data_IF_813072028275
#
_entry.id   IF_813072028275
#
_cell.length_a   1.000
_cell.length_b   1.000
_cell.length_c   1.000
_cell.angle_alpha   90.00
_cell.angle_beta   90.00
_cell.angle_gamma   90.00
#
_symmetry.space_group_name_H-M   'P 1'
#
loop_
_entity.id
_entity.type
_entity.pdbx_description
1 polymer ?
#
# COMPACT_ATOMS: atom_id res chain seq x y z
N UNK A 1 33.45 -17.37 -0.61
CA UNK A 1 33.25 -19.11 -0.15
C UNK A 1 33.26 -18.92 -1.57
N UNK A 2 34.47 -20.58 -2.32
CA UNK A 2 34.22 -20.68 -3.44
C UNK A 2 34.74 -22.13 -4.22
N UNK A 3 34.10 -22.27 -5.02
CA UNK A 3 34.12 -23.74 -5.31
C UNK A 3 34.64 -24.18 -6.81
N UNK A 4 34.50 -25.52 -6.91
CA UNK A 4 35.26 -26.08 -7.97
C UNK A 4 34.54 -26.23 -9.64
N UNK A 5 35.11 -25.18 -10.71
CA UNK A 5 34.20 -25.76 -12.07
C UNK A 5 35.15 -27.05 -12.77
N UNK A 6 33.87 -27.06 -13.71
CA UNK A 6 34.00 -28.40 -14.49
C UNK A 6 34.87 -27.95 -15.64
N UNK A 7 34.82 -26.66 -16.37
CA UNK A 7 35.96 -25.73 -17.41
C UNK A 7 37.14 -26.89 -17.93
N UNK A 8 37.15 -27.27 -19.25
CA UNK A 8 38.59 -27.65 -19.51
C UNK A 8 39.84 -27.29 -18.78
N UNK A 9 39.98 -26.14 -18.49
CA UNK A 9 41.09 -25.67 -17.33
C UNK A 9 41.51 -26.15 -16.51
N UNK A 10 39.96 -25.74 -15.87
CA UNK A 10 39.71 -26.49 -14.29
C UNK A 10 40.19 -27.57 -14.09
N UNK A 11 39.57 -28.72 -15.15
CA UNK A 11 39.86 -29.81 -15.02
C UNK A 11 41.40 -30.11 -15.10
N UNK A 12 42.23 -29.88 -16.47
CA UNK A 12 43.11 -29.69 -16.85
C UNK A 12 44.09 -29.44 -15.22
N UNK A 13 43.90 -28.37 -14.80
CA UNK A 13 44.31 -28.19 -12.73
C UNK A 13 44.18 -28.98 -12.15
N UNK A 14 42.83 -29.46 -11.99
CA UNK A 14 42.28 -30.62 -11.07
C UNK A 14 43.00 -31.67 -11.35
N UNK A 15 43.07 -32.52 -12.55
CA UNK A 15 44.31 -33.65 -13.13
C UNK A 15 45.88 -33.29 -12.31
N UNK A 16 46.60 -32.31 -12.56
CA UNK A 16 47.68 -31.97 -11.78
C UNK A 16 47.89 -31.81 -10.46
N UNK A 17 46.91 -31.42 -9.88
CA UNK A 17 46.52 -30.81 -8.08
C UNK A 17 46.54 -32.45 -7.82
N UNK A 18 45.30 -33.32 -8.25
CA UNK A 18 44.79 -34.12 -7.52
C UNK A 18 45.66 -35.82 -8.09
N UNK A 19 46.32 -35.19 -8.70
CA UNK A 19 47.46 -36.96 -9.09
C UNK A 19 47.20 -37.80 -7.91
N UNK A 20 47.18 -38.97 -8.50
CA UNK A 20 46.71 -39.64 -7.17
C UNK A 20 48.16 -40.22 -5.97
N UNK A 21 49.05 -39.92 -6.65
CA UNK A 21 50.21 -40.81 -5.55
C UNK A 21 50.50 -39.58 -4.51
N UNK A 22 50.53 -39.70 -3.41
CA UNK A 22 51.35 -38.81 -2.43
C UNK A 22 52.25 -38.98 -1.96
N UNK A 23 52.98 -37.95 -1.59
CA UNK A 23 54.67 -38.27 -0.93
C UNK A 23 54.00 -39.09 0.09
N UNK A 24 55.81 -39.37 0.25
CA UNK A 24 55.86 -40.72 1.83
C UNK A 24 56.46 -40.03 2.48
N UNK A 25 57.17 -38.41 2.32
CA UNK A 25 57.72 -37.26 2.93
C UNK A 25 57.55 -35.84 2.39
N UNK A 26 57.79 -34.98 3.88
CA UNK A 26 57.61 -33.19 3.13
C UNK A 26 58.64 -33.01 1.94
N UNK A 27 59.89 -33.63 1.91
CA UNK A 27 60.60 -33.38 0.27
C UNK A 27 60.02 -34.65 -0.53
N UNK A 28 59.90 -35.63 -0.50
CA UNK A 28 59.22 -36.27 -1.66
C UNK A 28 58.22 -35.64 -2.52
N UNK A 29 59.32 -35.26 -3.86
CA UNK A 29 58.98 -34.81 -5.03
C UNK A 29 59.06 -36.08 -6.11
N UNK A 30 59.68 -37.30 -6.18
CA UNK A 30 60.14 -37.76 -6.49
C UNK A 30 59.47 -38.55 -7.37
N UNK A 31 57.56 -38.40 -7.46
CA UNK A 31 56.99 -39.15 -8.31
C UNK A 31 55.68 -37.87 -8.81
N UNK A 32 55.70 -36.69 -8.15
CA UNK A 32 54.77 -35.42 -8.29
C UNK A 32 55.84 -34.24 -7.77
N UNK A 33 55.69 -33.14 -8.07
CA UNK A 33 55.78 -32.54 -7.74
C UNK A 33 55.11 -31.40 -6.78
N UNK A 34 55.52 -31.47 -5.16
CA UNK A 34 54.60 -30.99 -3.87
C UNK A 34 53.76 -29.73 -4.65
N UNK A 35 54.53 -28.49 -5.19
CA UNK A 35 53.91 -26.94 -5.38
C UNK A 35 52.88 -27.25 -6.89
N UNK A 36 52.26 -28.13 -7.37
CA UNK A 36 51.49 -28.40 -8.34
C UNK A 36 49.73 -28.95 -7.78
N UNK A 37 50.19 -29.39 -6.20
CA UNK A 37 48.84 -29.90 -5.52
C UNK A 37 48.28 -28.32 -5.01
N UNK A 38 48.71 -26.95 -5.12
CA UNK A 38 48.37 -25.96 -5.04
C UNK A 38 47.41 -25.23 -6.30
N UNK A 39 47.77 -25.88 -7.38
CA UNK A 39 46.86 -25.37 -9.09
C UNK A 39 45.45 -25.86 -8.62
N UNK A 40 44.73 -26.29 -7.53
CA UNK A 40 43.71 -25.66 -7.35
C UNK A 40 43.09 -24.50 -7.50
N UNK A 41 43.62 -24.01 -6.94
CA UNK A 41 42.96 -22.55 -7.00
C UNK A 41 42.59 -22.23 -8.41
N UNK A 42 43.03 -22.55 -9.34
CA UNK A 42 42.92 -22.04 -10.62
C UNK A 42 41.69 -22.46 -11.27
N UNK A 43 41.30 -23.51 -10.49
CA UNK A 43 39.82 -24.66 -10.91
C UNK A 43 38.71 -24.02 -10.15
N UNK A 44 38.82 -23.06 -8.99
CA UNK A 44 38.44 -22.65 -7.81
C UNK A 44 37.18 -21.28 -8.55
N UNK A 45 36.25 -21.14 -9.02
CA UNK A 45 35.16 -20.14 -9.15
C UNK A 45 34.64 -19.42 -8.07
N UNK A 46 33.70 -18.57 -8.04
CA UNK A 46 33.11 -17.72 -7.22
C UNK A 46 31.29 -17.62 -7.58
N UNK A 47 30.71 -18.78 -6.64
CA UNK A 47 29.20 -18.80 -7.22
C UNK A 47 28.43 -19.46 -5.67
N UNK A 48 28.65 -18.30 -4.70
CA UNK A 48 28.08 -17.60 -3.45
C UNK A 48 27.33 -17.09 -3.74
N UNK A 49 25.76 -16.82 -3.58
CA UNK A 49 24.97 -15.49 -4.13
C UNK A 49 24.43 -15.47 -2.24
N UNK A 50 24.77 -14.12 -2.23
CA UNK A 50 24.16 -14.29 -0.70
C UNK A 50 23.17 -13.02 -1.08
N UNK A 51 21.85 -12.90 -0.37
CA UNK A 51 20.51 -12.20 -0.34
C UNK A 51 21.11 -10.69 0.40
N UNK A 52 20.56 -9.47 0.41
CA UNK A 52 21.30 -8.54 1.55
C UNK A 52 19.60 -7.52 1.39
N UNK A 53 19.13 -6.88 2.39
CA UNK A 53 17.89 -6.54 2.46
C UNK A 53 18.44 -4.43 1.59
N UNK A 54 17.68 -4.43 1.07
CA UNK A 54 17.57 -2.83 0.34
C UNK A 54 17.64 -1.70 1.22
N UNK A 55 16.32 -2.35 2.56
CA UNK A 55 16.42 -1.27 3.72
C UNK A 55 17.44 -0.93 4.92
N UNK A 56 17.57 -2.34 5.28
CA UNK A 56 18.41 -2.22 6.00
C UNK A 56 20.32 -2.70 5.77
N UNK A 57 20.25 -2.84 4.64
CA UNK A 57 21.96 -3.30 4.25
C UNK A 57 22.29 -4.38 4.19
N UNK A 58 21.41 -5.14 5.37
CA UNK A 58 22.43 -6.68 6.47
C UNK A 58 21.99 -7.75 5.11
N UNK A 59 22.60 -8.43 5.33
CA UNK A 59 22.62 -10.13 4.98
C UNK A 59 21.45 -10.74 5.36
N UNK A 60 20.52 -11.36 4.13
CA UNK A 60 19.36 -11.79 4.79
C UNK A 60 19.16 -13.31 3.97
N UNK A 61 18.11 -13.93 4.66
CA UNK A 61 17.96 -15.20 4.21
C UNK A 61 17.06 -15.07 3.18
N UNK A 62 16.89 -15.54 1.99
CA UNK A 62 15.68 -15.50 1.09
C UNK A 62 15.37 -17.26 0.52
N UNK A 63 14.63 -17.61 0.33
CA UNK A 63 13.95 -18.51 -0.44
C UNK A 63 14.64 -18.00 -2.70
N UNK A 64 15.43 -18.84 -2.70
CA UNK A 64 15.58 -18.44 -4.61
C UNK A 64 15.31 -19.82 -5.18
N UNK A 65 14.33 -19.63 -6.14
CA UNK A 65 14.27 -20.76 -6.82
C UNK A 65 15.30 -20.67 -8.38
N UNK A 66 15.58 -21.73 -8.71
CA UNK A 66 16.97 -22.14 -9.80
C UNK A 66 16.50 -22.37 -10.92
N UNK A 67 16.88 -22.56 -12.10
CA UNK A 67 15.88 -23.06 -12.97
C UNK A 67 17.85 -23.48 -13.97
N UNK A 68 17.46 -24.57 -14.30
CA UNK A 68 18.55 -25.54 -15.02
C UNK A 68 18.36 -25.01 -16.34
N UNK A 69 18.75 -25.50 -17.70
CA UNK A 69 18.38 -25.56 -18.69
C UNK A 69 18.45 -27.11 -19.10
N UNK A 70 17.67 -27.48 -20.22
CA UNK A 70 17.53 -28.96 -20.24
C UNK A 70 18.97 -29.08 -21.16
N UNK A 71 19.64 -30.15 -20.56
CA UNK A 71 21.14 -30.62 -21.35
C UNK A 71 20.89 -32.18 -21.78
N UNK A 72 21.76 -32.84 -22.72
CA UNK A 72 21.75 -33.80 -23.33
C UNK A 72 21.28 -34.91 -21.98
N UNK A 73 22.00 -35.23 -20.99
CA UNK A 73 21.87 -35.74 -20.15
C UNK A 73 20.60 -35.66 -19.42
N UNK A 74 19.66 -34.53 -19.06
CA UNK A 74 18.88 -33.75 -17.95
C UNK A 74 17.68 -33.28 -18.46
N UNK A 75 16.50 -33.03 -18.37
CA UNK A 75 15.54 -32.14 -18.97
C UNK A 75 15.83 -31.08 -18.10
N UNK A 76 14.98 -29.84 -18.58
CA UNK A 76 15.22 -28.59 -17.72
C UNK A 76 14.13 -28.67 -16.10
N UNK A 77 15.23 -28.88 -15.51
CA UNK A 77 14.63 -28.68 -13.83
C UNK A 77 14.74 -27.51 -13.50
N UNK A 78 13.84 -27.05 -12.53
CA UNK A 78 13.85 -26.00 -11.10
C UNK A 78 14.10 -26.69 -9.80
N UNK A 79 14.70 -26.18 -9.03
CA UNK A 79 14.81 -26.03 -7.47
C UNK A 79 14.89 -25.21 -6.65
N UNK A 80 14.28 -25.25 -4.97
CA UNK A 80 14.82 -23.85 -4.46
C UNK A 80 15.60 -24.19 -3.30
N UNK A 81 16.00 -22.99 -2.92
CA UNK A 81 17.56 -23.14 -2.26
C UNK A 81 17.06 -21.58 -1.07
N UNK A 82 17.68 -22.00 -0.37
CA UNK A 82 17.50 -20.87 0.95
C UNK A 82 19.14 -20.27 0.96
N UNK A 83 19.23 -18.38 0.98
CA UNK A 83 20.18 -17.95 0.49
C UNK A 83 21.10 -17.90 1.82
N UNK A 84 22.08 -17.82 2.49
CA UNK A 84 23.42 -18.06 1.51
C UNK A 84 23.48 -19.02 0.68
N UNK A 85 23.18 -19.43 -0.25
CA UNK A 85 23.43 -20.83 -1.24
C UNK A 85 24.21 -20.66 -2.45
N UNK A 86 24.85 -21.86 -3.26
CA UNK A 86 25.91 -22.14 -4.13
C UNK A 86 25.52 -21.90 -5.42
N UNK A 87 25.49 -20.93 -6.23
CA UNK A 87 24.60 -21.43 -7.44
C UNK A 87 25.36 -22.41 -8.51
N UNK A 88 24.05 -23.18 -9.30
CA UNK A 88 24.87 -24.10 -10.51
C UNK A 88 25.95 -23.14 -11.36
N UNK A 89 26.66 -24.08 -12.15
CA UNK A 89 27.69 -23.41 -13.23
C UNK A 89 27.04 -22.37 -13.77
N UNK A 90 27.79 -21.93 -14.18
CA UNK A 90 26.93 -20.35 -15.36
C UNK A 90 26.54 -20.93 -16.50
N UNK A 91 27.48 -22.37 -17.43
CA UNK A 91 27.02 -22.79 -18.29
C UNK A 91 25.41 -23.54 -18.46
N UNK A 92 25.07 -24.05 -17.52
CA UNK A 92 24.08 -24.42 -17.42
C UNK A 92 22.75 -23.61 -16.76
N UNK A 93 22.61 -22.51 -16.01
CA UNK A 93 22.12 -22.01 -15.06
C UNK A 93 21.36 -21.05 -16.37
N UNK A 94 20.00 -21.09 -16.02
CA UNK A 94 19.02 -20.37 -16.64
C UNK A 94 18.06 -19.59 -16.42
N UNK A 95 17.44 -19.37 -15.45
CA UNK A 95 17.09 -18.39 -14.47
C UNK A 95 17.08 -18.41 -13.04
N UNK A 96 17.16 -17.26 -12.24
CA UNK A 96 16.97 -16.97 -10.52
C UNK A 96 16.24 -16.17 -10.58
N UNK A 97 15.45 -17.18 -9.79
CA UNK A 97 13.82 -15.93 -9.00
C UNK A 97 13.84 -15.93 -7.56
N UNK A 98 13.56 -14.72 -7.31
CA UNK A 98 13.41 -14.76 -5.62
C UNK A 98 11.78 -15.31 -5.28
N UNK A 99 11.83 -16.60 -4.87
CA UNK A 99 10.93 -16.88 -4.20
C UNK A 99 10.44 -16.82 -3.34
N UNK A 100 8.79 -16.67 -2.99
CA UNK A 100 8.66 -16.81 -1.18
C UNK A 100 8.03 -15.29 -1.16
N UNK A 101 6.81 -15.81 -0.30
CA UNK A 101 5.56 -14.16 0.01
C UNK A 101 6.36 -12.93 0.62
N UNK A 102 7.34 -13.05 1.42
CA UNK A 102 8.09 -11.91 2.14
C UNK A 102 8.80 -10.82 1.83
N UNK A 103 9.42 -11.21 0.47
CA UNK A 103 10.54 -10.51 0.11
C UNK A 103 9.21 -10.37 -1.75
N UNK A 104 10.05 -9.04 -2.46
CA UNK A 104 8.93 -8.95 -3.81
C UNK A 104 9.46 -9.65 -4.67
N UNK A 105 9.19 -10.62 -5.74
CA UNK A 105 9.52 -11.30 -6.46
C UNK A 105 10.40 -10.58 -7.60
N UNK A 106 11.57 -10.83 -7.65
CA UNK A 106 12.20 -10.96 -8.20
C UNK A 106 13.08 -12.04 -9.62
N UNK A 107 13.31 -11.43 -11.15
CA UNK A 107 13.34 -12.84 -11.95
C UNK A 107 14.27 -12.22 -12.42
N UNK A 108 15.82 -13.32 -12.80
CA UNK A 108 16.67 -12.40 -13.29
C UNK A 108 16.89 -13.55 -14.36
N UNK A 109 16.72 -13.41 -15.55
CA UNK A 109 16.94 -14.60 -16.37
C UNK A 109 18.64 -14.00 -17.41
N UNK A 110 18.92 -15.43 -17.54
CA UNK A 110 20.65 -15.37 -17.71
C UNK A 110 21.04 -16.37 -19.02
N UNK A 111 21.52 -15.66 -19.80
CA UNK A 111 22.05 -16.50 -21.05
C UNK A 111 23.36 -17.68 -20.72
N UNK A 112 23.27 -18.51 -20.98
CA UNK A 112 24.12 -19.70 -20.39
C UNK A 112 25.67 -19.72 -20.96
N UNK A 113 26.77 -19.56 -20.43
CA UNK A 113 27.94 -19.25 -21.10
C UNK A 113 29.18 -20.14 -20.29
N UNK A 114 29.80 -20.61 -20.70
CA UNK A 114 30.86 -21.22 -20.40
C UNK A 114 32.49 -20.23 -19.83
N UNK A 115 31.95 -19.32 -19.56
CA UNK A 115 32.48 -18.38 -18.74
C UNK A 115 32.44 -18.29 -17.19
N UNK A 116 33.39 -18.15 -16.44
CA UNK A 116 33.23 -17.98 -14.96
C UNK A 116 32.22 -16.72 -14.79
N UNK A 117 31.66 -16.61 -13.25
CA UNK A 117 30.24 -15.99 -12.90
C UNK A 117 31.22 -14.43 -12.76
N UNK A 118 32.05 -14.32 -12.09
CA UNK A 118 32.45 -13.04 -11.64
C UNK A 118 33.93 -13.07 -11.53
N UNK A 119 34.50 -12.21 -11.59
CA UNK A 119 35.63 -11.43 -11.06
C UNK A 119 35.77 -10.45 -10.22
N UNK A 120 37.17 -10.14 -9.12
CA UNK A 120 37.16 -9.33 -8.21
C UNK A 120 36.95 -7.58 -8.93
N UNK A 121 36.18 -7.21 -9.44
CA UNK A 121 36.18 -5.76 -10.14
C UNK A 121 35.46 -5.47 -11.05
N UNK A 122 34.65 -6.99 -11.76
CA UNK A 122 33.90 -6.71 -12.90
C UNK A 122 32.63 -6.27 -12.18
N UNK A 123 32.01 -5.05 -13.37
CA UNK A 123 31.21 -4.03 -13.18
C UNK A 123 29.98 -4.45 -13.95
N UNK A 124 30.38 -5.50 -14.65
CA UNK A 124 28.66 -5.99 -15.38
C UNK A 124 28.08 -7.25 -15.17
N UNK A 125 28.26 -7.73 -14.18
CA UNK A 125 28.14 -8.90 -13.37
C UNK A 125 26.47 -9.10 -13.06
N UNK A 126 25.73 -10.10 -13.06
CA UNK A 126 24.44 -10.07 -12.71
C UNK A 126 23.89 -10.29 -11.48
N UNK A 127 24.81 -10.58 -10.97
CA UNK A 127 24.97 -10.55 -9.18
C UNK A 127 25.90 -10.03 -8.39
N UNK A 128 25.76 -8.41 -8.68
CA UNK A 128 27.28 -7.85 -8.58
C UNK A 128 28.31 -8.12 -7.42
N UNK A 129 28.81 -9.10 -7.80
CA UNK A 129 29.86 -10.30 -7.25
C UNK A 129 29.50 -11.10 -5.79
N UNK A 130 28.07 -11.81 -6.06
CA UNK A 130 27.40 -12.89 -5.47
C UNK A 130 26.51 -11.78 -4.29
N UNK A 131 26.12 -10.39 -4.71
CA UNK A 131 25.00 -9.88 -3.70
C UNK A 131 23.57 -9.88 -4.31
N UNK A 132 22.60 -9.96 -4.29
CA UNK A 132 21.09 -10.26 -4.72
C UNK A 132 20.65 -9.14 -3.48
N UNK A 133 20.60 -7.99 -4.42
CA UNK A 133 20.08 -6.98 -3.26
C UNK A 133 18.17 -7.07 -3.55
N UNK A 134 17.17 -7.77 -2.58
CA UNK A 134 15.93 -7.74 -1.96
C UNK A 134 15.34 -6.47 -1.71
N UNK A 135 13.74 -6.15 -1.88
CA UNK A 135 13.18 -5.68 -1.08
C UNK A 135 11.77 -6.21 -0.19
N UNK A 136 12.09 -6.38 1.16
CA UNK A 136 11.18 -7.07 1.83
C UNK A 136 9.64 -6.63 2.11
N UNK A 137 8.73 -7.28 2.19
CA UNK A 137 7.17 -6.45 1.76
C UNK A 137 7.24 -5.99 3.18
N UNK A 138 6.16 -5.41 3.57
CA UNK A 138 5.88 -4.51 4.43
C UNK A 138 4.72 -5.30 4.89
N UNK A 139 4.86 -5.74 6.31
CA UNK A 139 3.69 -6.95 6.93
C UNK A 139 4.42 -8.01 7.27
N UNK A 140 5.59 -8.51 6.89
CA UNK A 140 6.52 -9.49 7.13
C UNK A 140 7.96 -9.22 7.14
N UNK A 141 7.93 -10.28 8.44
CA UNK A 141 8.72 -10.44 9.29
C UNK A 141 10.00 -11.02 8.57
N UNK A 142 11.81 -10.81 8.74
CA UNK A 142 12.67 -11.58 8.54
C UNK A 142 12.24 -12.94 8.65
N UNK A 143 13.38 -14.07 8.09
CA UNK A 143 13.14 -15.30 8.00
C UNK A 143 14.03 -15.66 9.19
N UNK A 144 15.01 -14.97 9.96
CA UNK A 144 15.70 -14.73 11.14
C UNK A 144 14.64 -14.46 12.50
N UNK A 145 13.66 -13.57 12.40
CA UNK A 145 12.58 -13.17 13.25
C UNK A 145 11.99 -14.10 13.25
N UNK A 146 11.14 -14.93 12.22
CA UNK A 146 10.10 -15.52 12.15
C UNK A 146 10.23 -16.40 11.02
N UNK A 147 11.13 -17.56 11.26
CA UNK A 147 10.65 -18.66 10.38
C UNK A 147 9.90 -19.27 10.17
N UNK A 148 8.91 -19.31 10.21
CA UNK A 148 7.21 -20.19 9.76
C UNK A 148 6.47 -19.14 9.23
N UNK A 149 6.42 -18.00 9.17
CA UNK A 149 5.63 -16.44 8.78
C UNK A 149 4.56 -16.62 9.09
N UNK A 150 4.55 -17.02 10.56
CA UNK A 150 3.08 -16.55 11.56
C UNK A 150 2.51 -15.29 10.96
N UNK A 151 1.77 -14.86 10.13
CA UNK A 151 1.35 -13.76 10.19
C UNK A 151 0.54 -13.22 11.46
N UNK A 152 -0.07 -14.11 12.75
CA UNK A 152 -0.41 -14.68 13.66
C UNK A 152 0.29 -13.84 14.62
N UNK A 153 1.47 -12.88 14.53
CA UNK A 153 2.42 -12.34 15.61
C UNK A 153 1.14 -10.42 15.16
N UNK A 154 1.62 -9.88 14.06
CA UNK A 154 1.23 -8.98 13.64
C UNK A 154 -0.49 -8.77 14.42
N UNK A 155 -1.42 -10.04 13.91
CA UNK A 155 -2.50 -10.28 14.22
C UNK A 155 -3.20 -10.10 15.68
N UNK A 156 -2.03 -10.95 16.09
CA UNK A 156 -2.16 -11.07 18.00
C UNK A 156 -1.85 -9.96 18.41
N UNK A 157 -0.62 -9.04 17.69
CA UNK A 157 -0.04 -7.68 18.20
C UNK A 157 -1.18 -7.18 18.40
N UNK A 158 -2.18 -6.48 16.89
CA UNK A 158 -2.92 -5.86 16.82
C UNK A 158 -4.13 -5.75 17.70
N UNK A 159 -4.51 -7.03 18.08
CA UNK A 159 -5.64 -7.22 18.85
C UNK A 159 -5.46 -6.84 20.20
N UNK A 160 -4.28 -7.23 20.70
CA UNK A 160 -3.31 -6.66 22.26
C UNK A 160 -3.58 -5.46 22.28
N UNK A 161 -3.32 -4.67 21.17
CA UNK A 161 -3.81 -3.15 20.98
C UNK A 161 -4.70 -2.33 21.21
N UNK A 162 -5.82 -3.22 20.29
CA UNK A 162 -6.93 -2.50 20.05
C UNK A 162 -8.10 -2.55 21.32
N UNK A 163 -7.36 -4.30 22.39
CA UNK A 163 -7.53 -4.37 23.63
C UNK A 163 -7.30 -3.44 24.76
N UNK A 164 -5.96 -3.21 24.70
CA UNK A 164 -5.18 -2.03 25.85
C UNK A 164 -6.26 -0.67 25.61
N UNK A 165 -6.52 -0.32 24.26
CA UNK A 165 -7.27 1.28 23.98
C UNK A 165 -8.42 0.99 25.01
N UNK A 166 -8.81 -0.04 24.22
CA UNK A 166 -10.92 -0.37 24.96
C UNK A 166 -10.81 -0.50 26.40
N UNK A 167 -9.37 -1.20 27.23
CA UNK A 167 -9.28 -1.15 28.51
C UNK A 167 -8.67 0.35 29.20
N UNK A 168 -9.52 1.34 29.72
CA UNK A 168 -9.24 2.64 30.49
C UNK A 168 -10.03 2.36 31.53
N UNK A 169 -9.63 1.11 32.26
CA UNK A 169 -10.43 1.58 33.38
C UNK A 169 -9.98 -0.14 34.42
N UNK A 170 -9.33 -0.30 35.44
CA UNK A 170 -8.83 -1.17 36.38
C UNK A 170 -7.72 -1.76 36.00
N UNK A 171 -6.72 -1.44 36.72
CA UNK A 171 -5.53 -2.40 37.47
C UNK A 171 -3.96 -2.07 36.85
N UNK A 172 -3.50 -0.97 37.37
CA UNK A 172 -2.06 -1.06 37.37
C UNK A 172 -1.36 -2.24 38.06
N UNK A 173 -1.26 -3.81 37.43
CA UNK A 173 -0.22 -4.64 37.49
C UNK A 173 1.04 -4.75 37.01
N UNK A 174 2.06 -4.67 37.21
CA UNK A 174 3.47 -4.23 36.88
C UNK A 174 3.53 -4.83 35.67
N UNK A 175 3.79 -3.98 34.79
CA UNK A 175 4.28 -4.29 33.80
C UNK A 175 5.91 -4.68 33.17
N UNK A 176 6.32 -5.69 33.60
CA UNK A 176 7.50 -6.29 33.09
C UNK A 176 7.08 -7.14 32.30
N UNK A 177 7.82 -6.86 31.02
CA UNK A 177 8.00 -7.20 29.69
C UNK A 177 6.59 -7.07 28.66
N UNK A 178 6.42 -5.56 28.58
CA UNK A 178 5.29 -5.20 27.39
C UNK A 178 5.78 -5.16 26.43
N UNK A 179 5.69 -5.44 25.11
CA UNK A 179 6.43 -5.12 24.15
C UNK A 179 5.67 -3.73 23.73
N UNK A 180 6.52 -2.74 23.10
CA UNK A 180 5.99 -1.68 22.57
C UNK A 180 5.33 -1.77 21.60
N UNK A 181 4.49 -0.87 21.15
CA UNK A 181 3.78 -0.75 20.17
C UNK A 181 4.95 -0.64 18.45
N UNK A 182 5.71 -0.10 19.15
CA UNK A 182 7.16 0.39 18.14
C UNK A 182 7.90 -0.16 17.78
N UNK A 183 8.20 -1.15 19.21
CA UNK A 183 9.24 -2.43 18.87
C UNK A 183 8.05 -3.56 18.18
N UNK A 184 7.33 -3.44 17.80
CA UNK A 184 6.22 -4.48 17.44
C UNK A 184 6.54 -4.02 15.96
N UNK A 185 6.06 -2.45 15.47
CA UNK A 185 5.85 -2.16 14.35
C UNK A 185 7.55 -2.40 13.43
N UNK A 186 8.16 -2.10 13.89
CA UNK A 186 9.68 -2.31 13.74
C UNK A 186 10.29 -3.87 13.16
N UNK A 187 9.34 -4.78 13.89
CA UNK A 187 9.64 -6.31 12.85
C UNK A 187 9.13 -6.47 12.01
N UNK A 188 8.13 -5.32 11.72
CA UNK A 188 6.71 -5.71 10.75
C UNK A 188 7.37 -5.15 9.21
N UNK A 189 8.16 -4.11 9.42
CA UNK A 189 8.05 -2.43 8.47
C UNK A 189 9.20 -1.83 9.20
N UNK A 190 10.65 -1.97 7.90
CA UNK A 190 11.90 -1.03 8.04
C UNK A 190 11.45 0.30 7.78
N UNK A 191 10.27 0.53 7.04
CA UNK A 191 9.73 2.29 6.79
C UNK A 191 9.42 2.87 8.45
N UNK A 192 10.54 4.01 8.14
CA UNK A 192 10.60 5.13 9.25
C UNK A 192 9.27 5.99 8.99
N UNK A 193 8.71 5.89 8.31
CA UNK A 193 7.45 6.48 8.75
C UNK A 193 6.30 5.66 9.22
N UNK A 194 6.14 4.52 8.78
CA UNK A 194 5.51 3.75 9.64
C UNK A 194 5.71 3.74 11.38
N UNK A 195 6.96 3.52 11.77
CA UNK A 195 7.28 3.53 12.97
C UNK A 195 6.91 5.06 13.91
N UNK A 196 7.56 5.84 13.17
CA UNK A 196 7.23 7.17 13.69
C UNK A 196 5.58 7.39 13.84
N UNK A 197 4.54 6.99 13.06
CA UNK A 197 3.61 6.83 12.81
C UNK A 197 2.94 6.13 14.17
N UNK A 198 3.51 5.72 14.36
CA UNK A 198 2.83 4.56 15.61
C UNK A 198 3.19 5.12 16.50
N UNK A 199 4.90 5.79 17.43
CA UNK A 199 5.01 6.33 18.05
C UNK A 199 4.17 7.38 18.54
N UNK A 200 3.70 8.28 17.64
CA UNK A 200 3.14 9.51 17.67
C UNK A 200 1.66 9.47 17.92
N UNK A 201 0.77 8.96 17.17
CA UNK A 201 -0.58 8.58 16.95
C UNK A 201 -1.09 7.36 17.56
N UNK A 202 -0.78 6.26 17.77
CA UNK A 202 -1.28 5.05 18.27
C UNK A 202 -0.70 4.73 19.81
N UNK A 203 0.44 5.56 20.27
CA UNK A 203 0.99 5.17 21.98
C UNK A 203 0.04 6.10 22.57
N UNK A 204 -0.69 4.79 23.48
CA UNK A 204 -1.80 5.17 25.00
C UNK A 204 -0.94 6.31 25.79
N UNK A 205 0.39 6.50 26.04
CA UNK A 205 0.57 7.05 26.92
C UNK A 205 1.17 8.76 26.63
N UNK A 206 0.83 9.07 25.41
CA UNK A 206 1.21 10.41 24.85
C UNK A 206 -0.37 11.62 25.06
N UNK A 207 -1.15 11.06 25.24
CA UNK A 207 -3.53 11.08 25.12
C UNK A 207 -3.43 11.68 26.14
N UNK A 208 -3.59 13.10 26.38
CA UNK A 208 -4.39 13.28 27.75
C UNK A 208 -6.14 13.13 26.93
N UNK A 209 -6.46 11.94 27.76
CA UNK A 209 -8.58 11.69 27.14
C UNK A 209 -9.00 12.76 25.77
N UNK A 210 -8.73 12.90 25.27
CA UNK A 210 -9.22 13.89 24.19
C UNK A 210 -10.11 13.29 22.94
N UNK A 211 -9.43 12.28 22.31
CA UNK A 211 -9.61 11.97 21.23
C UNK A 211 -9.27 10.56 20.48
N UNK A 212 -10.05 9.44 22.08
CA UNK A 212 -9.87 8.14 21.25
C UNK A 212 -10.09 7.04 20.28
N UNK A 213 -11.44 7.49 20.31
CA UNK A 213 -11.86 7.83 18.49
C UNK A 213 -10.67 8.13 17.19
N UNK A 214 -10.37 9.09 17.63
CA UNK A 214 -9.26 9.42 16.55
C UNK A 214 -7.90 7.91 16.65
N UNK A 215 -7.43 8.01 18.16
CA UNK A 215 -5.65 6.64 18.10
C UNK A 215 -6.77 5.88 17.72
N UNK A 216 -8.06 4.94 17.74
CA UNK A 216 -8.65 3.90 17.40
C UNK A 216 -8.62 3.66 15.32
N UNK A 217 -9.21 5.10 15.52
CA UNK A 217 -8.89 4.94 13.93
C UNK A 217 -7.21 4.79 13.23
N UNK A 218 -6.25 5.31 13.88
CA UNK A 218 -5.05 5.48 13.49
C UNK A 218 -4.90 3.84 13.63
N UNK A 219 -4.93 3.40 14.57
CA UNK A 219 -4.44 2.00 14.74
C UNK A 219 -5.21 0.80 13.61
N UNK A 220 -6.13 1.07 13.34
CA UNK A 220 -6.72 0.31 12.60
C UNK A 220 -6.39 0.57 11.08
N UNK A 221 -6.14 1.83 10.31
CA UNK A 221 -5.55 2.37 9.18
C UNK A 221 -4.29 1.74 9.45
N UNK A 222 -3.14 1.58 10.46
CA UNK A 222 -1.79 0.97 10.44
C UNK A 222 -2.15 -0.41 10.06
N UNK A 223 -2.50 -0.99 11.02
CA UNK A 223 -2.63 -2.20 10.36
C UNK A 223 -3.20 -2.89 9.26
N UNK A 224 -4.46 -1.85 8.62
CA UNK A 224 -4.36 -2.03 6.90
C UNK A 224 -3.31 -1.76 6.25
N UNK A 225 -2.35 -0.71 6.59
CA UNK A 225 -1.35 -0.57 5.40
C UNK A 225 -0.13 -1.04 5.36
N UNK A 226 0.09 -1.57 7.07
CA UNK A 226 1.08 -2.73 7.00
C UNK A 226 0.35 -4.40 6.59
N UNK A 227 -0.48 -4.80 6.95
CA UNK A 227 -1.02 -5.99 6.55
C UNK A 227 -0.96 -6.16 5.13
N UNK A 228 -1.69 -4.86 4.05
CA UNK A 228 -1.83 -5.13 2.78
C UNK A 228 -0.49 -4.73 1.96
N UNK A 229 0.12 -4.16 2.80
CA UNK A 229 2.03 -3.68 1.92
C UNK A 229 1.13 -2.40 0.82
N UNK A 230 0.79 -1.67 2.33
CA UNK A 230 0.79 -0.23 1.29
C UNK A 230 0.53 1.22 2.10
N UNK A 231 2.03 0.96 2.94
CA UNK A 231 2.47 2.54 3.46
C UNK A 231 1.91 3.46 3.33
N UNK A 232 1.96 3.99 1.86
CA UNK A 232 1.33 5.63 0.66
C UNK A 232 0.13 5.75 1.74
N UNK A 233 -0.78 4.78 1.34
CA UNK A 233 -2.42 5.29 1.90
C UNK A 233 -2.55 5.60 3.11
N UNK A 234 -1.63 5.86 4.42
CA UNK A 234 -1.63 6.36 5.56
C UNK A 234 -2.06 7.60 5.48
N UNK A 235 -1.62 8.14 4.85
CA UNK A 235 -1.45 9.67 4.53
C UNK A 235 -2.95 10.10 3.76
N UNK A 236 -3.31 9.16 2.88
CA UNK A 236 -4.92 9.25 2.26
C UNK A 236 -6.16 9.08 2.95
N UNK A 237 -5.60 7.97 4.21
CA UNK A 237 -6.98 8.04 5.52
C UNK A 237 -6.78 8.61 5.52
N UNK A 238 -5.77 9.68 6.72
CA UNK A 238 -5.54 10.64 7.03
C UNK A 238 -6.25 11.49 6.53
N UNK A 239 -5.72 12.37 5.16
CA UNK A 239 -6.16 13.41 4.53
C UNK A 239 -7.54 13.26 4.43
N UNK A 240 -8.24 12.29 4.73
CA UNK A 240 -10.06 11.83 4.17
C UNK A 240 -10.89 11.83 5.82
N UNK A 241 -10.03 11.61 6.55
CA UNK A 241 -10.51 11.88 7.74
C UNK A 241 -10.53 13.30 8.02
N UNK A 242 -9.26 13.65 8.23
CA UNK A 242 -9.19 14.95 8.45
C UNK A 242 -10.32 15.97 7.90
N UNK A 243 -10.51 15.63 6.41
CA UNK A 243 -10.90 16.60 5.41
C UNK A 243 -12.21 16.71 6.61
N UNK A 244 -13.41 15.29 6.30
CA UNK A 244 -14.52 15.35 7.25
C UNK A 244 -14.61 16.03 9.03
N UNK A 245 -13.17 15.84 9.30
CA UNK A 245 -12.88 16.99 10.53
C UNK A 245 -13.64 18.53 10.55
N UNK A 246 -12.33 18.84 9.87
CA UNK A 246 -12.40 20.23 9.40
C UNK A 246 -13.62 20.94 8.60
N UNK A 247 -14.55 20.00 8.40
CA UNK A 247 -15.99 20.00 7.59
C UNK A 247 -16.71 20.37 8.98
N UNK A 248 -16.25 19.40 10.02
CA UNK A 248 -17.17 19.81 11.23
C UNK A 248 -16.92 20.94 12.14
N UNK A 249 -15.53 20.81 11.70
CA UNK A 249 -15.02 22.20 12.36
C UNK A 249 -15.20 23.52 11.90
N UNK A 250 -15.77 23.80 10.59
CA UNK A 250 -15.62 24.76 10.11
C UNK A 250 -17.68 25.30 10.27
N UNK A 251 -18.48 24.43 10.75
CA UNK A 251 -19.47 24.78 11.07
C UNK A 251 -19.69 24.80 12.21
N UNK A 252 -18.92 24.35 13.25
CA UNK A 252 -19.00 24.33 14.73
C UNK A 252 -18.04 25.84 15.40
N UNK A 253 -17.18 26.05 14.60
CA UNK A 253 -16.30 26.96 15.31
C UNK A 253 -16.91 28.22 14.65
N UNK A 254 -16.69 29.56 15.52
CA UNK A 254 -16.89 30.95 15.30
C UNK A 254 -15.95 31.53 14.45
N UNK A 255 -14.87 31.02 13.80
CA UNK A 255 -13.78 31.70 12.73
C UNK A 255 -13.94 30.76 11.26
N UNK A 256 -13.69 31.87 10.46
CA UNK A 256 -13.40 31.73 9.06
C UNK A 256 -12.44 30.83 8.69
N UNK A 257 -11.84 29.09 8.51
CA UNK A 257 -11.04 29.34 7.47
C UNK A 257 -11.77 29.09 5.77
N UNK A 258 -10.88 29.66 5.08
CA UNK A 258 -11.37 29.25 3.51
C UNK A 258 -11.82 28.12 3.06
N UNK A 259 -13.00 27.92 3.29
CA UNK A 259 -13.74 26.55 2.77
C UNK A 259 -13.15 25.86 1.84
N UNK A 260 -11.91 25.15 1.34
CA UNK A 260 -11.22 24.31 0.04
C UNK A 260 -13.11 23.43 -0.30
N UNK A 261 -13.33 23.98 -1.33
CA UNK A 261 -14.41 23.00 -2.25
C UNK A 261 -13.68 21.77 -2.66
N UNK A 262 -12.46 21.89 -2.68
CA UNK A 262 -11.57 20.27 -3.15
C UNK A 262 -11.90 19.43 -2.32
N UNK A 263 -11.68 19.62 -1.19
CA UNK A 263 -12.02 18.38 -0.23
C UNK A 263 -12.88 17.62 -0.39
N UNK A 264 -14.37 18.52 -0.78
CA UNK A 264 -14.99 17.26 -1.30
C UNK A 264 -14.87 16.51 -2.60
N UNK A 265 -14.28 17.39 -3.45
CA UNK A 265 -13.99 16.66 -4.75
C UNK A 265 -13.04 14.79 -4.44
N UNK A 266 -12.27 15.28 -3.49
CA UNK A 266 -11.45 13.83 -3.29
C UNK A 266 -12.06 13.07 -2.74
N UNK A 267 -13.57 12.89 -1.70
CA UNK A 267 -14.34 11.94 -0.92
C UNK A 267 -14.83 11.74 -2.12
N UNK A 268 -15.77 12.32 -3.04
CA UNK A 268 -16.60 12.32 -4.08
C UNK A 268 -15.41 11.08 -5.15
N UNK A 269 -14.61 11.32 -5.58
CA UNK A 269 -13.51 10.85 -6.42
C UNK A 269 -13.04 9.25 -5.58
N UNK A 270 -13.23 9.40 -4.41
CA UNK A 270 -12.54 7.85 -3.70
C UNK A 270 -13.98 7.09 -3.72
N UNK A 271 -15.29 7.77 -3.56
CA UNK A 271 -16.81 7.00 -3.41
C UNK A 271 -17.12 6.55 -4.91
N UNK A 272 -16.60 7.22 -6.22
CA UNK A 272 -16.91 6.60 -7.64
C UNK A 272 -16.03 5.55 -7.89
N UNK A 273 -14.32 5.73 -7.29
CA UNK A 273 -13.77 4.42 -7.27
C UNK A 273 -14.07 3.60 -6.58
N UNK A 274 -14.90 3.54 -5.48
CA UNK A 274 -15.10 2.56 -4.74
C UNK A 274 -16.61 1.74 -5.57
N UNK A 275 -17.57 2.25 -6.17
CA UNK A 275 -18.35 2.20 -6.82
C UNK A 275 -17.98 1.79 -7.94
N UNK A 276 -17.04 1.98 -8.64
CA UNK A 276 -16.66 1.51 -9.83
C UNK A 276 -15.81 0.06 -9.47
N UNK A 277 -15.89 -0.51 -8.68
CA UNK A 277 -15.12 -1.66 -8.17
C UNK A 277 -15.78 -2.94 -7.74
N UNK A 278 -17.18 -1.97 -6.96
CA UNK A 278 -18.62 -2.87 -6.40
C UNK A 278 -19.08 -3.28 -8.22
N UNK A 279 -18.92 -2.42 -8.96
CA UNK A 279 -19.89 -2.83 -10.15
C UNK A 279 -19.18 -3.61 -10.84
N UNK A 280 -17.91 -3.96 -10.82
CA UNK A 280 -16.89 -4.65 -11.48
C UNK A 280 -16.43 -4.37 -12.59
N UNK A 281 -16.55 -2.95 -12.72
CA UNK A 281 -15.93 -2.37 -13.99
C UNK A 281 -14.64 -1.85 -13.94
N UNK A 282 -13.96 -2.08 -12.61
CA UNK A 282 -12.39 -2.11 -12.04
C UNK A 282 -11.97 -3.46 -11.65
N UNK A 283 -10.88 -3.76 -12.46
CA UNK A 283 -10.86 -5.22 -11.69
C UNK A 283 -9.29 -4.93 -11.44
N UNK A 284 -9.11 -5.25 -10.14
CA UNK A 284 -7.50 -5.06 -9.73
C UNK A 284 -7.08 -6.37 -8.80
N UNK A 285 -6.00 -7.06 -9.46
CA UNK A 285 -5.95 -8.06 -8.64
C UNK A 285 -5.92 -8.94 -7.18
N UNK A 286 -5.41 -7.47 -6.57
CA UNK A 286 -5.01 -7.64 -4.98
C UNK A 286 -6.45 -6.81 -4.33
N UNK A 287 -7.86 -7.02 -4.82
CA UNK A 287 -8.78 -6.26 -4.27
C UNK A 287 -8.59 -4.59 -4.56
N UNK A 288 -9.88 -4.03 -3.78
CA UNK A 288 -9.56 -2.94 -3.55
C UNK A 288 -8.91 -1.82 -2.65
N UNK A 289 -8.92 -1.02 -2.90
CA UNK A 289 -6.72 -0.07 -2.53
C UNK A 289 -7.67 0.51 -1.62
N UNK A 290 -8.60 1.10 -0.53
CA UNK A 290 -9.24 1.68 0.61
C UNK A 290 -10.75 0.94 0.62
N UNK A 291 -10.51 0.72 1.95
CA UNK A 291 -11.60 -0.20 2.40
C UNK A 291 -13.15 0.82 2.52
N UNK A 292 -13.86 -0.36 1.40
CA UNK A 292 -15.18 0.62 1.21
C UNK A 292 -16.29 0.44 2.52
N UNK A 293 -16.01 0.36 3.61
CA UNK A 293 -16.29 -0.02 4.85
C UNK A 293 -16.31 1.46 5.38
N UNK A 294 -14.84 2.04 5.54
CA UNK A 294 -14.54 3.23 5.59
C UNK A 294 -14.99 4.71 4.75
N UNK A 295 -15.14 4.45 3.50
CA UNK A 295 -15.44 5.24 2.74
C UNK A 295 -16.87 5.35 2.65
N UNK A 296 -17.72 4.17 2.83
CA UNK A 296 -19.26 4.32 3.25
C UNK A 296 -19.51 4.96 4.51
N UNK A 297 -18.45 5.04 5.55
CA UNK A 297 -18.68 5.62 7.13
C UNK A 297 -18.65 6.92 6.49
N UNK A 298 -17.65 7.72 5.81
CA UNK A 298 -17.54 9.30 4.91
C UNK A 298 -18.46 9.13 4.75
N UNK A 299 -19.57 8.68 3.66
CA UNK A 299 -20.16 8.92 2.59
C UNK A 299 -21.46 9.69 4.20
N UNK A 300 -21.63 8.75 4.62
CA UNK A 300 -22.45 8.33 6.26
C UNK A 300 -22.35 10.29 6.55
N UNK A 301 -21.17 10.49 7.36
CA UNK A 301 -21.02 11.19 7.90
C UNK A 301 -21.19 12.62 7.06
N UNK A 302 -21.15 12.52 6.20
CA UNK A 302 -21.07 14.12 5.01
C UNK A 302 -22.47 14.47 5.04
N UNK A 303 -23.59 13.13 4.72
CA UNK A 303 -24.94 12.77 4.46
C UNK A 303 -25.65 13.82 5.59
N UNK A 304 -24.69 13.06 6.73
CA UNK A 304 -25.60 13.56 8.14
C UNK A 304 -24.93 15.13 8.19
N UNK A 305 -23.77 15.47 8.02
CA UNK A 305 -23.49 17.05 7.89
C UNK A 305 -24.02 17.92 7.34
N UNK A 306 -24.70 17.37 5.91
CA UNK A 306 -25.23 18.33 5.40
C UNK A 306 -26.74 18.23 5.23
N UNK A 307 -27.58 17.34 5.75
CA UNK A 307 -28.68 16.98 6.41
C UNK A 307 -29.36 17.87 7.93
N UNK A 308 -27.64 18.01 9.03
CA UNK A 308 -27.62 18.63 9.87
C UNK A 308 -28.32 20.43 9.66
N UNK A 309 -28.44 20.99 8.76
CA UNK A 309 -29.26 21.78 8.78
C UNK A 309 -30.20 22.17 7.74
N UNK A 310 -31.53 21.87 8.28
CA UNK A 310 -32.66 22.32 7.98
C UNK A 310 -32.94 23.84 6.95
N UNK A 311 -32.15 24.72 7.66
CA UNK A 311 -31.92 25.98 6.81
C UNK A 311 -31.35 25.93 5.09
N UNK A 312 -30.23 24.68 5.06
CA UNK A 312 -29.87 24.63 3.79
C UNK A 312 -31.17 24.11 2.44
N UNK A 313 -32.37 23.86 3.00
CA UNK A 313 -33.72 23.41 2.20
C UNK A 313 -33.95 25.08 1.63
N UNK A 314 -34.18 25.96 2.57
CA UNK A 314 -34.50 27.07 1.68
C UNK A 314 -33.36 28.06 1.11
N UNK A 315 -32.10 27.69 1.69
CA UNK A 315 -31.11 28.48 0.71
C UNK A 315 -31.20 27.72 -0.46
N UNK A 316 -31.01 26.54 -0.63
CA UNK A 316 -31.20 25.52 -1.90
C UNK A 316 -32.12 26.41 -2.74
N UNK A 317 -33.79 26.41 -2.17
CA UNK A 317 -35.03 26.98 -3.37
C UNK A 317 -34.44 28.49 -3.52
N UNK A 318 -33.80 29.20 -2.61
CA UNK A 318 -33.97 30.67 -2.99
C UNK A 318 -32.73 30.58 -4.24
N UNK A 319 -31.51 29.81 -3.91
CA UNK A 319 -30.47 30.10 -5.05
C UNK A 319 -31.27 28.98 -6.24
N UNK A 320 -32.43 28.27 -6.33
CA UNK A 320 -32.54 27.54 -7.43
C UNK A 320 -33.72 28.70 -8.14
N UNK A 321 -34.39 29.43 -7.49
CA UNK A 321 -35.01 30.49 -8.41
C UNK A 321 -34.54 31.54 -8.39
N UNK A 322 -33.94 32.22 -7.55
CA UNK A 322 -33.00 33.82 -7.98
C UNK A 322 -31.67 33.62 -8.40
N UNK A 323 -31.17 32.20 -7.95
CA UNK A 323 -29.56 32.44 -8.70
C UNK A 323 -28.48 33.10 -7.15
N UNK A 324 -29.52 33.37 -6.06
CA UNK A 324 -28.58 34.52 -4.65
C UNK A 324 -28.61 33.46 -4.32
N UNK A 325 -26.93 34.22 -3.28
CA UNK A 325 -26.17 33.24 -2.60
C UNK A 325 -26.79 34.06 -1.07
N UNK A 326 -26.55 33.05 0.21
CA UNK A 326 -27.28 34.10 1.61
C UNK A 326 -26.20 34.98 1.67
N UNK A 327 -26.83 36.10 1.87
CA UNK A 327 -26.39 37.56 2.84
C UNK A 327 -24.98 37.56 3.58
N UNK A 328 -24.22 37.89 3.43
CA UNK A 328 -22.64 37.30 4.09
C UNK A 328 -23.13 38.51 5.34
N UNK A 329 -24.22 38.00 6.26
CA UNK A 329 -24.68 38.36 7.90
C UNK A 329 -23.06 37.34 9.04
N UNK A 330 -23.38 37.85 9.97
CA UNK A 330 -22.84 36.79 10.78
C UNK A 330 -22.45 35.68 10.43
N UNK A 331 -23.64 34.84 10.47
CA UNK A 331 -23.82 34.20 9.99
C UNK A 331 -24.36 32.99 8.98
N UNK A 332 -24.05 34.39 8.22
CA UNK A 332 -24.79 34.16 6.50
C UNK A 332 -23.53 33.04 5.67
N UNK A 333 -22.07 33.49 6.04
CA UNK A 333 -21.06 32.68 5.12
C UNK A 333 -21.33 31.26 5.89
N UNK A 334 -21.24 30.20 6.91
CA UNK A 334 -21.80 29.31 7.23
C UNK A 334 -22.63 28.99 6.37
N UNK A 335 -23.88 29.40 5.88
CA UNK A 335 -24.97 28.62 4.64
C UNK A 335 -24.29 28.87 3.61
N UNK A 336 -23.69 29.56 3.34
CA UNK A 336 -23.24 30.07 1.97
C UNK A 336 -22.00 29.08 1.87
N UNK A 337 -21.28 28.46 2.61
CA UNK A 337 -20.03 27.27 2.77
C UNK A 337 -21.25 26.18 2.60
N UNK A 338 -22.34 26.00 3.34
CA UNK A 338 -23.16 24.46 3.23
C UNK A 338 -23.97 24.17 2.29
N UNK A 339 -24.26 25.38 1.47
CA UNK A 339 -24.77 25.35 0.16
C UNK A 339 -23.84 25.22 -1.03
N UNK A 340 -22.45 25.46 -0.90
CA UNK A 340 -21.50 25.44 -1.71
C UNK A 340 -21.21 24.15 -1.98
N UNK A 341 -20.92 23.40 -0.74
CA UNK A 341 -20.66 21.78 -0.22
C UNK A 341 -21.64 21.04 -0.85
N UNK A 342 -23.49 21.57 -0.44
CA UNK A 342 -24.76 21.00 -1.02
C UNK A 342 -25.17 20.96 -2.55
N UNK A 343 -24.24 21.51 -3.27
CA UNK A 343 -24.56 22.09 -4.50
C UNK A 343 -23.67 20.82 -5.32
N UNK A 344 -22.59 20.98 -4.79
CA UNK A 344 -21.26 20.27 -5.22
C UNK A 344 -21.58 18.59 -5.31
N UNK A 345 -21.88 18.78 -4.05
CA UNK A 345 -22.28 16.83 -3.07
C UNK A 345 -23.11 16.65 -4.54
N UNK A 346 -24.17 16.91 -4.58
CA UNK A 346 -25.74 16.45 -5.06
C UNK A 346 -25.63 16.95 -6.72
N UNK A 347 -24.36 17.82 -7.25
CA UNK A 347 -24.26 17.59 -8.71
C UNK A 347 -25.76 18.68 -9.27
N UNK A 348 -25.89 19.49 -8.46
CA UNK A 348 -26.94 20.50 -8.80
C UNK A 348 -26.29 21.43 -10.07
N UNK A 349 -27.31 21.15 -10.77
CA UNK A 349 -27.10 22.27 -12.13
C UNK A 349 -26.96 23.93 -11.80
N UNK A 350 -26.38 24.54 -12.18
CA UNK A 350 -26.29 25.80 -12.54
C UNK A 350 -28.22 26.77 -12.35
N UNK A 351 -28.28 27.70 -11.59
CA UNK A 351 -29.71 28.23 -11.76
C UNK A 351 -30.36 28.36 -13.32
N UNK A 352 -29.25 28.72 -13.86
CA UNK A 352 -30.04 29.27 -15.48
C UNK A 352 -30.14 28.27 -16.00
N UNK A 353 -29.44 26.78 -15.89
CA UNK A 353 -29.58 25.58 -16.99
C UNK A 353 -31.02 25.34 -16.33
N UNK A 354 -31.37 25.13 -14.47
CA UNK A 354 -32.79 25.38 -13.93
C UNK A 354 -34.00 25.76 -14.39
N UNK A 355 -33.57 26.90 -14.99
CA UNK A 355 -34.62 27.95 -15.35
C UNK A 355 -35.18 27.86 -16.67
N UNK A 356 -33.69 27.39 -17.85
CA UNK A 356 -33.86 26.67 -19.03
C UNK A 356 -34.95 25.54 -19.19
N UNK A 357 -35.01 24.94 -18.73
CA UNK A 357 -35.32 23.91 -17.98
C UNK A 357 -36.63 23.53 -18.01
N UNK A 358 -37.01 24.63 -16.88
CA UNK A 358 -38.77 25.10 -16.72
C UNK A 358 -38.98 25.78 -17.43
N UNK A 359 -38.60 26.66 -18.49
CA UNK A 359 -39.40 27.11 -19.43
C UNK A 359 -39.37 26.37 -20.47
N UNK A 360 -38.46 25.49 -21.15
CA UNK A 360 -39.03 24.26 -22.08
C UNK A 360 -40.28 23.18 -21.40
N UNK A 361 -40.31 22.71 -20.23
CA UNK A 361 -41.41 22.05 -19.73
C UNK A 361 -42.62 22.85 -20.21
N UNK A 362 -42.70 23.79 -19.73
CA UNK A 362 -43.97 24.84 -19.81
C UNK A 362 -44.41 24.97 -21.50
N UNK A 363 -43.54 25.15 -21.79
CA UNK A 363 -43.40 25.07 -23.39
C UNK A 363 -43.92 23.93 -23.96
N UNK A 364 -43.67 22.41 -23.50
CA UNK A 364 -44.10 21.58 -24.34
C UNK A 364 -45.12 20.83 -23.52
N UNK A 365 -45.96 21.71 -22.56
CA UNK A 365 -46.89 21.19 -21.66
C UNK A 365 -46.81 19.93 -21.37
N UNK A 366 -45.96 19.56 -20.66
CA UNK A 366 -45.29 18.03 -19.76
C UNK A 366 -45.73 18.16 -18.98
N UNK A 367 -46.58 17.22 -17.41
CA UNK A 367 -46.42 17.26 -16.60
C UNK A 367 -45.30 17.05 -15.67
N UNK A 368 -44.69 17.67 -15.07
CA UNK A 368 -42.91 17.38 -14.89
C UNK A 368 -43.36 16.75 -13.38
N UNK A 369 -42.41 15.43 -13.70
CA UNK A 369 -42.52 14.45 -13.05
C UNK A 369 -40.64 14.15 -12.52
N UNK A 370 -40.48 13.37 -11.80
CA UNK A 370 -38.81 12.78 -11.26
C UNK A 370 -38.36 12.34 -12.00
N UNK A 371 -38.67 11.15 -12.88
CA UNK A 371 -38.35 10.37 -14.11
C UNK A 371 -37.49 11.48 -15.32
N UNK A 372 -38.75 12.73 -15.36
CA UNK A 372 -38.36 13.32 -16.71
C UNK A 372 -37.48 14.24 -15.37
N UNK A 373 -37.20 15.06 -15.30
CA UNK A 373 -36.08 15.71 -13.94
C UNK A 373 -34.53 14.89 -13.99
N UNK A 374 -34.56 13.31 -13.92
CA UNK A 374 -33.48 12.88 -14.00
C UNK A 374 -32.88 12.55 -15.08
N UNK A 375 -33.61 12.47 -16.32
CA UNK A 375 -33.57 12.43 -17.63
C UNK A 375 -32.90 14.07 -18.24
N UNK A 376 -33.35 15.06 -17.72
CA UNK A 376 -32.95 16.36 -18.27
C UNK A 376 -31.87 16.33 -17.21
N UNK A 377 -31.40 15.88 -16.23
CA UNK A 377 -30.41 15.93 -15.23
C UNK A 377 -29.54 14.98 -14.79
N UNK A 378 -28.63 14.01 -15.32
CA UNK A 378 -28.94 12.64 -15.38
C UNK A 378 -27.32 12.86 -14.70
N UNK A 379 -26.73 13.89 -14.88
CA UNK A 379 -25.87 14.16 -13.47
C UNK A 379 -25.98 14.40 -12.01
N UNK A 380 -27.90 14.38 -12.08
CA UNK A 380 -27.92 15.63 -10.14
C UNK A 380 -28.41 13.86 -9.60
N UNK A 381 -28.14 14.22 -8.11
CA UNK A 381 -28.43 13.21 -7.24
C UNK A 381 -29.82 13.03 -7.30
N UNK A 382 -30.66 12.24 -7.01
CA UNK A 382 -31.96 11.91 -6.39
C UNK A 382 -32.55 13.00 -5.56
N UNK A 383 -32.01 13.04 -4.15
CA UNK A 383 -32.59 13.66 -3.46
C UNK A 383 -32.73 15.80 -3.86
N UNK A 384 -31.35 16.01 -4.51
CA UNK A 384 -31.39 17.16 -5.32
C UNK A 384 -32.56 17.51 -6.07
N UNK A 385 -32.62 16.51 -6.93
CA UNK A 385 -34.26 16.10 -7.95
C UNK A 385 -35.09 16.13 -7.52
N UNK A 386 -35.63 15.90 -6.36
CA UNK A 386 -36.69 16.05 -5.09
C UNK A 386 -36.95 17.28 -5.02
N UNK A 387 -35.90 17.75 -4.66
CA UNK A 387 -35.90 19.73 -4.15
C UNK A 387 -36.01 20.35 -5.35
N UNK A 388 -35.59 19.98 -6.70
CA UNK A 388 -36.15 20.98 -7.48
C UNK A 388 -37.45 20.43 -7.90
N UNK A 389 -37.60 19.73 -8.03
CA UNK A 389 -39.34 19.25 -8.01
C UNK A 389 -40.19 19.80 -7.39
N UNK A 390 -40.08 20.26 -5.78
CA UNK A 390 -40.38 20.51 -4.72
C UNK A 390 -40.44 22.20 -4.83
N UNK A 391 -39.26 22.84 -5.21
CA UNK A 391 -39.32 24.02 -5.99
C UNK A 391 -40.45 24.30 -6.82
N UNK A 392 -40.40 23.54 -8.02
CA UNK A 392 -41.35 23.74 -9.27
C UNK A 392 -42.50 23.52 -8.79
N UNK A 393 -42.81 23.01 -8.05
CA UNK A 393 -44.63 22.94 -7.34
C UNK A 393 -45.33 23.92 -6.04
N UNK A 394 -44.28 24.27 -5.60
CA UNK A 394 -44.37 25.60 -4.60
C UNK A 394 -44.73 27.03 -5.64
N UNK A 395 -43.78 26.88 -6.59
CA UNK A 395 -44.11 28.33 -7.45
C UNK A 395 -45.32 28.06 -8.08
N UNK A 396 -46.36 27.16 -8.47
CA UNK A 396 -47.43 26.42 -9.04
C UNK A 396 -48.37 27.33 -7.54
N UNK A 397 -48.44 27.08 -6.70
CA UNK A 397 -49.20 27.54 -5.80
C UNK A 397 -49.76 29.25 -5.94
N UNK A 398 -48.79 29.77 -6.30
CA UNK A 398 -48.71 31.19 -6.05
C UNK A 398 -48.87 32.20 -7.46
N UNK A 399 -50.49 31.27 -8.15
CA UNK A 399 -50.88 32.21 -9.20
C UNK A 399 -52.10 32.21 -9.05
#
# INVERSE_FOLDING_TARGET
MRTFSTSNTSIAALLITLYPRLPAGPNDNRCHLQAFRHLYVLATEARLVQTVDVDTGMPVYAPLEITVRETEHYAETSFCEVTPCILPERAVLKTVRVCGPRYWPHVIELIPEEKPWWASGDKDDPFNSGFLYIKRKVGACSYVDDPVGCQSLLSRAMHKVGLACLRTSSTRTERMGAVTLDQLISTFSSDPSLIAFAQRFCEPSLNNSSDVDFQEFCLQVLFECVSKDRPAFLQVYLSLYTTIGSMVDEITSATCSLGDSLSLWSIKLALAYNEALLNGRLTIPNGGIVQSTFLGSLKKRLEEILNFSLCVTNDVHEYLLSGRWPKKDTTGWKRSILLSWYLQWHGVPPSIGVRSAREKIKLVNISSSVPLMHLLFPGTHVTAIGEIYRCWLSSRVDK
#
